data_IF_371274880856
#
_entry.id   IF_371274880856
#
_cell.length_a   1.000
_cell.length_b   1.000
_cell.length_c   1.000
_cell.angle_alpha   90.00
_cell.angle_beta   90.00
_cell.angle_gamma   90.00
#
_symmetry.space_group_name_H-M   'P 1'
#
loop_
_entity.id
_entity.type
_entity.pdbx_description
1 polymer ?
#
# COMPACT_ATOMS: atom_id res chain seq x y z
N UNK A 1 11.24 24.94 -6.32
CA UNK A 1 11.05 22.99 -6.54
C UNK A 1 9.83 22.76 -5.85
N UNK A 2 8.43 22.52 -6.43
CA UNK A 2 7.47 21.74 -5.44
C UNK A 2 7.43 20.18 -5.54
N UNK A 3 7.71 20.07 -4.16
CA UNK A 3 7.85 19.03 -3.14
C UNK A 3 6.50 18.83 -2.95
N UNK A 4 5.64 17.76 -3.27
CA UNK A 4 4.50 17.24 -2.89
C UNK A 4 4.94 15.32 -2.53
N UNK A 5 5.14 15.20 -1.58
CA UNK A 5 5.08 14.03 -0.97
C UNK A 5 4.08 13.34 -0.79
N UNK A 6 3.53 12.49 -1.66
CA UNK A 6 2.20 11.64 -1.41
C UNK A 6 2.94 10.28 -0.26
N UNK A 7 2.01 10.34 0.97
CA UNK A 7 2.04 9.25 2.11
C UNK A 7 1.06 8.37 1.73
N UNK A 8 1.15 7.12 2.15
CA UNK A 8 0.27 6.26 2.56
C UNK A 8 -0.03 5.17 3.89
N UNK A 9 -0.48 5.08 4.34
CA UNK A 9 -0.69 4.23 5.85
C UNK A 9 -2.03 3.06 5.76
N UNK A 10 -1.44 1.77 5.31
CA UNK A 10 -2.15 0.65 5.91
C UNK A 10 -2.71 0.48 7.14
N UNK A 11 -4.27 0.71 7.38
CA UNK A 11 -4.74 0.96 8.93
C UNK A 11 -5.30 -0.23 9.30
N UNK A 12 -6.09 -1.51 8.54
CA UNK A 12 -5.89 -2.68 8.99
C UNK A 12 -6.09 -3.45 7.32
N UNK A 13 -6.01 -4.82 7.86
CA UNK A 13 -5.89 -5.85 7.11
C UNK A 13 -6.16 -6.98 7.45
N UNK A 14 -7.32 -7.88 6.36
CA UNK A 14 -7.62 -8.88 6.51
C UNK A 14 -8.52 -9.50 5.31
N UNK A 15 -7.33 -10.18 4.36
CA UNK A 15 -7.31 -10.93 3.71
C UNK A 15 -6.90 -12.18 3.50
N UNK A 16 -7.39 -12.97 2.51
CA UNK A 16 -6.85 -14.30 2.91
C UNK A 16 -5.61 -14.83 2.57
N UNK A 17 -5.11 -15.63 4.08
CA UNK A 17 -3.36 -15.88 3.83
C UNK A 17 -3.13 -17.60 3.16
N UNK A 18 -1.95 -17.06 2.52
CA UNK A 18 -1.20 -17.90 1.73
C UNK A 18 0.51 -17.99 1.91
N UNK A 19 1.02 -18.87 2.34
CA UNK A 19 2.22 -19.25 2.91
C UNK A 19 3.15 -18.64 1.91
N UNK A 20 2.66 -18.62 0.40
CA UNK A 20 3.49 -18.18 -0.60
C UNK A 20 3.42 -16.93 -0.71
N UNK A 21 1.91 -16.43 -0.30
CA UNK A 21 1.03 -15.10 -0.75
C UNK A 21 0.24 -15.03 -2.24
N UNK A 22 0.22 -15.89 -2.12
CA UNK A 22 -0.64 -15.80 -3.78
C UNK A 22 -2.13 -16.18 -3.92
N UNK A 23 -2.91 -16.29 -3.08
CA UNK A 23 -4.44 -16.22 -2.76
C UNK A 23 -4.70 -14.37 -2.83
N UNK A 24 -4.99 -14.05 -2.19
CA UNK A 24 -4.75 -12.60 -1.76
C UNK A 24 -3.44 -12.04 -1.73
N UNK A 25 -3.30 -11.17 -1.98
CA UNK A 25 -2.40 -9.79 -1.97
C UNK A 25 -2.88 -8.44 -2.39
N UNK A 26 -2.16 -7.39 -1.60
CA UNK A 26 -2.28 -5.82 -2.33
C UNK A 26 -0.49 -5.64 -2.32
N UNK A 27 -0.34 -5.36 -3.88
CA UNK A 27 0.84 -5.22 -4.19
C UNK A 27 0.70 -3.13 -4.07
N UNK A 28 1.97 -2.48 -3.37
CA UNK A 28 2.36 -1.34 -3.74
C UNK A 28 3.21 -0.66 -4.45
N UNK A 29 3.09 0.01 -5.75
CA UNK A 29 4.27 0.77 -6.73
C UNK A 29 4.65 1.84 -6.30
N UNK A 30 5.81 2.30 -6.50
CA UNK A 30 6.15 3.93 -6.49
C UNK A 30 6.12 4.12 -8.09
N UNK A 31 4.82 5.15 -8.43
CA UNK A 31 4.62 5.75 -9.97
C UNK A 31 3.18 5.69 -10.05
N UNK A 32 2.81 5.60 -11.36
CA UNK A 32 1.47 6.26 -11.90
C UNK A 32 1.09 4.29 -12.80
N UNK A 33 2.05 3.50 -12.12
CA UNK A 33 1.11 2.42 -13.04
C UNK A 33 2.19 0.93 -12.65
N UNK A 34 1.39 -0.20 -12.96
CA UNK A 34 2.13 -1.39 -12.24
C UNK A 34 3.51 -2.04 -13.02
N UNK A 35 3.67 -1.00 -13.84
CA UNK A 35 5.73 -1.27 -14.46
C UNK A 35 6.39 -0.37 -13.50
N UNK A 36 5.68 0.09 -12.72
CA UNK A 36 6.69 1.20 -11.71
C UNK A 36 7.36 0.11 -10.97
N UNK A 37 8.22 0.45 -9.70
CA UNK A 37 9.01 0.21 -8.88
C UNK A 37 7.92 -0.59 -7.95
N UNK A 38 8.09 -1.82 -7.87
CA UNK A 38 7.37 -2.74 -6.32
C UNK A 38 8.29 -2.01 -5.06
N UNK A 39 7.17 -1.18 -4.45
CA UNK A 39 7.84 -0.99 -2.96
C UNK A 39 7.62 -2.20 -1.93
N UNK A 40 6.62 -2.78 -2.02
CA UNK A 40 5.78 -4.11 -1.39
C UNK A 40 4.57 -5.03 -1.71
N UNK A 41 4.61 -6.09 -1.05
CA UNK A 41 3.73 -7.18 -0.76
C UNK A 41 2.88 -7.10 0.21
N UNK A 42 1.75 -6.80 0.75
CA UNK A 42 1.10 -6.96 1.80
C UNK A 42 0.38 -8.18 1.51
N UNK A 43 0.34 -9.38 2.18
CA UNK A 43 -0.51 -10.34 2.19
C UNK A 43 -0.80 -10.85 3.93
N UNK A 44 -1.70 -11.38 4.48
CA UNK A 44 -2.06 -11.50 5.46
C UNK A 44 -1.33 -13.31 6.34
N UNK A 45 0.00 -12.70 7.17
CA UNK A 45 0.88 -13.89 7.70
C UNK A 45 0.33 -14.03 9.15
N UNK A 46 -0.24 -14.66 9.02
CA UNK A 46 -0.85 -15.63 11.03
C UNK A 46 0.16 -16.24 11.59
N UNK A 47 1.55 -15.82 11.18
CA UNK A 47 2.55 -16.32 12.03
C UNK A 47 4.34 -15.35 12.58
N UNK A 48 3.96 -14.26 11.16
CA UNK A 48 4.72 -13.47 11.18
C UNK A 48 4.01 -11.87 11.83
N UNK A 49 4.72 -12.14 13.00
CA UNK A 49 5.61 -10.57 13.77
C UNK A 49 4.59 -9.01 13.81
N UNK A 50 5.24 -7.68 14.46
CA UNK A 50 3.68 -7.27 15.43
C UNK A 50 3.59 -6.23 13.92
N UNK A 51 2.60 -5.35 14.29
CA UNK A 51 1.84 -4.62 13.87
C UNK A 51 2.50 -3.12 12.96
N UNK A 52 4.20 -3.49 13.17
CA UNK A 52 5.03 -2.47 12.27
C UNK A 52 5.05 -2.73 10.62
N UNK A 53 5.07 -4.28 10.69
CA UNK A 53 4.83 -4.05 9.11
C UNK A 53 3.50 -4.31 8.19
N UNK A 54 2.51 -4.49 9.10
CA UNK A 54 1.32 -4.26 8.32
C UNK A 54 0.93 -2.94 8.75
N UNK A 55 1.40 -2.20 9.38
CA UNK A 55 1.17 -0.68 9.22
C UNK A 55 2.21 0.14 8.82
N UNK A 56 2.76 -0.52 7.74
CA UNK A 56 3.86 0.65 7.02
C UNK A 56 3.57 1.47 6.60
N UNK A 57 4.12 3.15 7.15
CA UNK A 57 3.98 4.09 6.38
C UNK A 57 5.09 3.77 5.10
N UNK A 58 4.02 4.57 3.93
CA UNK A 58 5.01 4.57 2.56
C UNK A 58 5.01 6.12 1.97
N UNK A 59 6.09 6.36 2.00
CA UNK A 59 6.62 8.02 1.86
C UNK A 59 6.94 7.71 -0.06
N UNK A 60 6.19 8.26 -0.78
CA UNK A 60 6.35 8.82 -2.15
C UNK A 60 7.84 9.34 -2.60
N UNK A 61 8.23 9.19 -3.36
CA UNK A 61 9.51 10.56 -4.25
C UNK A 61 8.59 11.11 -5.22
N UNK A 62 7.28 10.70 -5.38
CA UNK A 62 6.55 11.65 -6.00
C UNK A 62 5.44 11.62 -5.74
N UNK A 63 3.90 12.14 -6.56
CA UNK A 63 2.82 12.66 -6.73
C UNK A 63 1.83 11.16 -6.65
N UNK A 64 2.55 10.14 -7.28
CA UNK A 64 1.72 9.00 -7.67
C UNK A 64 2.41 7.41 -6.97
N UNK A 65 1.28 6.63 -6.32
CA UNK A 65 1.25 5.47 -5.76
C UNK A 65 0.43 4.59 -6.66
N UNK A 66 0.48 3.19 -7.06
CA UNK A 66 -0.26 2.74 -7.40
C UNK A 66 -0.22 1.28 -6.57
N UNK A 67 -1.98 1.24 -6.47
CA UNK A 67 -2.04 -0.31 -5.11
C UNK A 67 -2.79 -1.15 -6.79
N UNK A 68 -2.40 -2.02 -6.23
CA UNK A 68 -2.65 -3.60 -6.83
C UNK A 68 -2.95 -4.85 -6.22
N UNK A 69 -4.58 -4.87 -6.20
CA UNK A 69 -5.13 -5.55 -5.32
C UNK A 69 -5.36 -6.89 -5.87
N UNK A 70 -5.11 -7.96 -6.21
CA UNK A 70 -5.44 -9.49 -6.35
C UNK A 70 -6.02 -10.13 -5.32
N UNK A 71 -7.26 -11.25 -6.38
CA UNK A 71 -7.76 -12.50 -5.17
C UNK A 71 -8.35 -13.44 -6.41
N UNK A 72 -7.86 -14.42 -5.47
CA UNK A 72 -8.44 -15.86 -6.09
C UNK A 72 -9.98 -15.53 -6.32
N UNK A 73 -10.73 -17.35 -6.24
CA UNK A 73 -12.06 -17.48 -6.11
C UNK A 73 -12.05 -18.36 -5.20
N UNK A 74 -11.68 -18.14 -3.73
CA UNK A 74 -11.35 -18.51 -2.59
C UNK A 74 -11.98 -17.80 -1.54
N UNK A 75 -11.62 -17.73 -0.36
CA UNK A 75 -11.85 -17.37 0.75
C UNK A 75 -11.62 -15.79 1.18
N UNK A 76 -13.32 -15.35 1.15
CA UNK A 76 -13.09 -13.98 1.08
C UNK A 76 -13.56 -13.29 2.75
N UNK A 77 -12.62 -12.34 3.25
CA UNK A 77 -12.30 -11.32 3.90
C UNK A 77 -13.09 -10.25 4.23
N UNK A 78 -12.57 -9.02 4.76
CA UNK A 78 -13.05 -7.76 5.06
C UNK A 78 -11.92 -6.99 3.89
N UNK A 79 -11.17 -7.56 3.97
CA UNK A 79 -10.16 -6.27 2.74
C UNK A 79 -9.35 -5.30 3.15
N UNK A 80 -9.07 -4.54 3.33
CA UNK A 80 -7.93 -3.51 3.45
C UNK A 80 -8.62 -2.09 3.95
N UNK A 81 -7.87 -1.14 4.68
CA UNK A 81 -8.25 0.19 5.17
C UNK A 81 -6.81 1.07 4.63
N UNK A 82 -7.05 2.13 3.97
CA UNK A 82 -5.96 2.78 3.79
C UNK A 82 -6.42 4.42 4.42
N UNK A 83 -5.09 5.14 5.10
CA UNK A 83 -5.10 6.70 5.48
C UNK A 83 -4.25 7.06 4.17
N UNK A 84 -4.57 8.09 3.47
CA UNK A 84 -3.34 8.72 2.52
C UNK A 84 -3.21 10.01 2.62
N UNK A 85 -2.52 11.12 2.72
CA UNK A 85 -2.05 12.25 2.54
C UNK A 85 -0.95 13.04 2.00
N UNK A 86 -1.26 14.06 1.93
CA UNK A 86 -0.12 14.98 0.58
C UNK A 86 0.21 15.75 1.36
N UNK A 87 2.03 15.78 1.63
CA UNK A 87 2.80 16.87 2.62
C UNK A 87 4.17 17.47 1.70
N UNK A 88 3.56 18.92 1.75
CA UNK A 88 4.08 19.74 0.61
C UNK A 88 3.72 21.01 1.12
N UNK A 89 4.48 22.07 0.79
CA UNK A 89 4.76 23.84 1.08
C UNK A 89 3.89 23.95 -0.24
N UNK A 90 3.01 24.16 -0.31
CA UNK A 90 2.54 25.30 -1.62
C UNK A 90 2.71 26.81 -1.32
N UNK A 91 3.79 27.04 -1.17
CA UNK A 91 3.97 28.96 -1.71
C UNK A 91 3.53 28.90 -2.75
N UNK A 92 2.84 29.47 -3.44
CA UNK A 92 2.17 29.72 -5.05
C UNK A 92 1.03 30.58 -4.93
N UNK A 93 0.98 31.68 -4.65
CA UNK A 93 -0.49 32.95 -4.71
C UNK A 93 -0.85 32.24 -5.79
N UNK A 94 -2.04 32.82 -6.40
CA UNK A 94 -3.11 32.63 -7.44
C UNK A 94 -3.05 34.08 -8.28
#
# INVERSE_FOLDING_TARGET
>A
MKFVEFKIKITDMDIEYHVECKHDFLKLYEGGGTDSSLIHTYCNNPDEEPLQERFKEVKSRGRFITLYFYTDKTVQRKGFRIEYSFSGFENGSF
#
